data_IF_946775824631
#
_entry.id   IF_946775824631
#
_cell.length_a   1.000
_cell.length_b   1.000
_cell.length_c   1.000
_cell.angle_alpha   90.00
_cell.angle_beta   90.00
_cell.angle_gamma   90.00
#
_symmetry.space_group_name_H-M   'P 1'
#
loop_
_entity.id
_entity.type
_entity.pdbx_description
1 polymer ?
#
# COMPACT_ATOMS: atom_id res chain seq x y z
N UNK A 1 -9.09 -3.29 19.83
CA UNK A 1 -7.60 -2.67 19.53
C UNK A 1 -7.70 -1.23 19.16
N UNK A 2 -6.58 -0.62 19.94
CA UNK A 2 -6.49 0.83 19.89
C UNK A 2 -6.54 1.28 18.66
N UNK A 3 -6.67 2.68 18.17
CA UNK A 3 -6.24 2.97 17.00
C UNK A 3 -5.11 3.91 17.36
N UNK A 4 -3.89 3.62 16.20
CA UNK A 4 -2.58 4.39 16.38
C UNK A 4 -2.09 5.19 15.30
N UNK A 5 -3.33 5.67 14.72
CA UNK A 5 -3.38 6.92 13.59
C UNK A 5 -4.73 7.21 13.64
N UNK A 6 -5.05 8.43 13.96
CA UNK A 6 -5.81 9.02 13.93
C UNK A 6 -6.44 10.57 13.31
N UNK A 7 -6.81 10.24 12.29
CA UNK A 7 -7.26 11.95 11.36
C UNK A 7 -8.39 11.94 11.66
N UNK A 8 -8.66 13.41 11.69
CA UNK A 8 -10.36 14.14 11.51
C UNK A 8 -9.92 15.31 10.72
N UNK A 9 -10.69 15.11 9.95
CA UNK A 9 -11.36 16.32 8.99
C UNK A 9 -10.03 17.10 8.35
N UNK A 10 -8.92 16.75 7.97
CA UNK A 10 -7.92 16.77 7.51
C UNK A 10 -7.47 17.91 5.98
N UNK A 11 -7.48 19.18 5.97
CA UNK A 11 -7.44 19.75 4.64
C UNK A 11 -5.88 20.10 4.62
N UNK A 12 -5.42 20.55 3.13
CA UNK A 12 -4.39 21.16 2.65
C UNK A 12 -4.74 21.79 1.52
N UNK A 13 -4.20 22.88 0.67
CA UNK A 13 -4.68 23.48 -0.31
C UNK A 13 -3.16 24.20 -0.05
N UNK A 14 -2.58 24.09 -2.11
CA UNK A 14 -1.51 24.77 -2.59
C UNK A 14 -1.91 25.50 -3.69
N UNK A 15 -2.56 27.19 -2.98
CA UNK A 15 -2.73 28.00 -4.07
C UNK A 15 -4.09 27.70 -4.68
N UNK A 16 -4.72 27.39 -5.87
CA UNK A 16 -6.17 26.80 -6.08
C UNK A 16 -6.22 25.48 -6.10
N UNK A 17 -5.07 24.64 -5.61
CA UNK A 17 -5.53 23.70 -5.42
C UNK A 17 -5.68 23.17 -4.32
N UNK A 18 -7.22 22.25 -3.85
CA UNK A 18 -7.72 21.46 -3.17
C UNK A 18 -6.79 19.97 -3.21
N UNK A 19 -5.59 19.72 -2.40
CA UNK A 19 -4.46 18.45 -2.38
C UNK A 19 -5.78 17.42 -1.54
N UNK A 20 -5.67 18.37 0.03
CA UNK A 20 -6.25 17.23 0.28
C UNK A 20 -7.49 18.06 0.86
N UNK A 21 -8.99 16.97 1.07
CA UNK A 21 -10.26 17.82 1.40
C UNK A 21 -10.71 17.12 1.96
N UNK A 22 -11.09 17.52 3.63
CA UNK A 22 -11.91 16.80 5.07
C UNK A 22 -11.60 15.81 5.04
N UNK A 23 -10.64 14.79 4.95
CA UNK A 23 -9.85 13.65 4.92
C UNK A 23 -9.80 13.38 6.98
N UNK A 24 -10.90 11.91 6.51
CA UNK A 24 -10.44 11.15 8.08
C UNK A 24 -10.91 9.99 7.93
N UNK A 25 -9.62 9.42 8.62
CA UNK A 25 -9.62 8.18 8.73
C UNK A 25 -8.95 7.64 9.90
N UNK A 26 -8.90 6.17 10.52
CA UNK A 26 -8.20 5.68 11.50
C UNK A 26 -7.73 4.46 11.23
N UNK A 27 -6.07 4.36 12.03
CA UNK A 27 -5.75 3.10 11.56
C UNK A 27 -5.27 2.61 13.07
N UNK A 28 -6.05 0.79 13.45
CA UNK A 28 -5.51 0.19 14.38
C UNK A 28 -4.38 -0.19 14.22
N UNK A 29 -3.79 -0.44 15.53
CA UNK A 29 -2.17 -0.92 15.91
C UNK A 29 -2.38 -2.35 15.48
N UNK A 30 -1.11 -2.65 14.76
CA UNK A 30 -0.59 -3.98 13.67
C UNK A 30 -1.30 -3.97 12.97
N UNK A 31 -2.28 -3.23 12.45
CA UNK A 31 -2.65 -3.47 11.03
C UNK A 31 -1.50 -2.94 9.93
N UNK A 32 -2.49 -3.66 8.99
CA UNK A 32 -1.57 -3.07 7.64
C UNK A 32 -2.54 -2.02 6.71
N UNK A 33 -2.17 -0.93 6.67
CA UNK A 33 -3.22 -0.27 6.16
C UNK A 33 -2.77 0.92 4.96
N UNK A 34 -3.85 -0.15 3.73
CA UNK A 34 -3.37 1.00 2.44
C UNK A 34 -4.46 1.86 2.11
N UNK A 35 -3.21 2.77 1.58
CA UNK A 35 -4.08 4.46 1.16
C UNK A 35 -3.40 4.06 -0.11
N UNK A 36 -4.91 3.91 -1.44
CA UNK A 36 -4.65 3.52 -2.29
C UNK A 36 -5.19 4.97 -3.44
N UNK A 37 -4.62 5.19 -4.42
CA UNK A 37 -4.62 6.36 -5.40
C UNK A 37 -3.90 6.73 -6.65
N UNK A 38 -4.42 7.23 -7.46
CA UNK A 38 -3.89 7.41 -8.91
C UNK A 38 -2.81 8.96 -8.33
N UNK A 39 -1.42 9.38 -8.93
CA UNK A 39 -0.64 10.13 -8.92
C UNK A 39 -1.59 11.91 -9.21
N UNK A 40 -1.29 12.31 -7.77
CA UNK A 40 -2.13 13.82 -7.78
C UNK A 40 -3.24 13.46 -6.33
N UNK A 41 -3.80 11.97 -6.62
CA UNK A 41 -5.05 11.71 -5.23
C UNK A 41 -4.71 12.38 -3.76
N UNK A 42 -3.69 13.26 -3.46
CA UNK A 42 -3.14 13.31 -1.88
C UNK A 42 -2.67 12.50 -1.20
N UNK A 43 -2.75 11.68 -1.62
CA UNK A 43 -1.51 10.31 -0.50
C UNK A 43 -0.29 11.13 0.05
N UNK A 44 0.71 11.22 -0.78
CA UNK A 44 1.85 12.15 -0.28
C UNK A 44 1.95 13.66 0.51
N UNK A 45 0.89 14.17 0.24
CA UNK A 45 0.81 15.22 0.69
C UNK A 45 -0.03 15.00 2.04
N UNK A 46 -0.69 13.69 2.43
CA UNK A 46 -1.07 13.18 3.70
C UNK A 46 0.26 13.03 4.37
N UNK A 47 1.06 12.04 3.54
CA UNK A 47 1.86 11.78 4.55
C UNK A 47 2.65 12.74 5.00
N UNK A 48 3.31 13.15 4.04
CA UNK A 48 3.97 14.67 4.44
C UNK A 48 3.86 15.48 6.03
N UNK A 49 2.35 15.54 5.73
CA UNK A 49 1.75 16.46 6.72
C UNK A 49 1.63 15.20 8.45
N UNK A 50 1.72 13.95 8.54
CA UNK A 50 2.04 13.12 9.37
C UNK A 50 3.03 12.87 10.03
N UNK A 51 4.28 13.20 8.60
CA UNK A 51 5.33 13.18 8.92
C UNK A 51 5.77 14.23 9.84
N UNK A 52 5.06 15.74 9.96
CA UNK A 52 5.77 16.70 10.57
C UNK A 52 6.54 17.39 9.17
N UNK A 53 6.56 17.27 7.96
CA UNK A 53 7.18 18.01 6.58
C UNK A 53 6.52 19.04 6.48
N UNK A 54 5.13 19.57 6.44
CA UNK A 54 4.10 19.94 5.88
C UNK A 54 3.02 20.35 6.58
N UNK A 55 2.77 21.45 7.00
CA UNK A 55 1.44 21.83 7.74
C UNK A 55 0.49 21.67 7.14
N UNK A 56 -0.76 21.44 8.44
CA UNK A 56 -2.07 21.48 7.46
C UNK A 56 -2.76 22.76 7.39
N UNK A 57 -4.05 22.90 6.49
CA UNK A 57 -4.48 23.79 6.83
C UNK A 57 -5.44 24.01 7.83
N UNK A 58 -6.03 22.94 8.22
CA UNK A 58 -7.01 22.49 8.92
C UNK A 58 -7.17 21.18 9.56
N UNK A 59 -7.91 20.89 10.33
CA UNK A 59 -8.65 19.21 11.15
C UNK A 59 -6.90 19.00 11.92
N UNK A 60 -7.63 17.36 12.51
CA UNK A 60 -6.36 17.07 13.44
C UNK A 60 -5.35 15.62 12.66
N UNK A 61 -4.44 15.41 13.53
CA UNK A 61 -4.01 14.44 13.22
C UNK A 61 -2.83 14.03 14.24
N UNK A 62 -3.31 12.41 14.99
CA UNK A 62 -2.68 11.85 15.77
C UNK A 62 -1.84 10.74 15.86
N UNK A 63 -0.85 10.60 16.22
CA UNK A 63 -0.18 9.32 16.15
C UNK A 63 0.31 8.93 17.52
N UNK A 64 -0.27 7.68 17.67
CA UNK A 64 0.50 7.00 19.15
C UNK A 64 -0.18 7.38 20.54
N UNK A 65 -1.50 8.34 19.97
CA UNK A 65 -2.38 9.42 20.86
C UNK A 65 -1.77 10.79 21.65
N UNK A 66 -0.46 11.18 20.60
CA UNK A 66 -0.48 12.26 20.56
C UNK A 66 -0.51 13.28 19.39
N UNK A 67 -1.04 13.92 19.52
CA UNK A 67 -1.24 15.19 18.64
C UNK A 67 -0.19 15.66 17.95
N UNK A 68 -0.27 16.11 16.49
CA UNK A 68 0.95 16.69 15.99
C UNK A 68 1.46 17.94 16.30
N UNK A 69 0.40 18.92 16.45
CA UNK A 69 0.45 20.06 16.81
C UNK A 69 1.33 20.48 17.98
N UNK A 70 1.20 19.19 19.24
CA UNK A 70 1.32 19.44 20.33
C UNK A 70 2.91 18.98 20.46
N UNK A 71 3.16 17.47 20.07
CA UNK A 71 4.26 17.65 20.29
C UNK A 71 4.88 16.61 19.27
N UNK A 72 5.71 17.06 17.69
CA UNK A 72 5.58 16.75 16.62
C UNK A 72 7.29 15.90 16.60
N UNK A 73 7.89 15.82 17.57
CA UNK A 73 8.96 15.25 18.52
C UNK A 73 9.13 14.10 18.49
N UNK A 74 8.07 13.90 19.48
CA UNK A 74 7.49 12.51 20.01
C UNK A 74 6.97 11.80 19.09
N UNK A 75 6.42 12.12 18.23
CA UNK A 75 5.75 11.72 17.05
C UNK A 75 7.00 11.18 15.68
N UNK A 76 7.88 11.50 15.70
CA UNK A 76 9.41 11.85 14.86
C UNK A 76 9.57 10.37 15.15
N UNK A 77 9.89 10.27 16.84
CA UNK A 77 10.40 8.83 17.66
C UNK A 77 9.51 7.34 17.31
N UNK A 78 8.34 7.49 17.26
CA UNK A 78 7.24 6.51 16.77
C UNK A 78 7.31 6.44 15.19
N UNK A 79 8.01 6.95 14.29
CA UNK A 79 7.39 7.29 12.59
C UNK A 79 8.90 6.88 12.25
N UNK A 80 8.84 5.06 11.50
CA UNK A 80 9.96 5.07 10.40
C UNK A 80 9.45 5.34 9.11
N UNK A 81 10.00 5.84 8.63
CA UNK A 81 9.54 6.31 7.29
C UNK A 81 10.78 5.88 6.19
N UNK A 82 10.00 5.55 5.37
CA UNK A 82 10.72 4.80 3.71
C UNK A 82 9.73 5.87 2.22
N UNK A 83 10.51 6.63 1.74
CA UNK A 83 10.19 7.86 1.41
C UNK A 83 10.03 6.84 -0.62
N UNK A 84 9.48 6.93 -1.51
CA UNK A 84 9.06 7.05 -2.66
C UNK A 84 10.83 6.75 -3.01
N UNK A 85 11.51 8.21 -3.11
CA UNK A 85 12.85 8.27 -3.34
C UNK A 85 14.14 7.78 -2.24
N UNK A 86 14.68 7.13 -2.47
CA UNK A 86 16.05 7.13 -1.71
C UNK A 86 16.33 8.37 -0.92
N UNK A 87 16.74 8.33 0.49
CA UNK A 87 17.06 9.61 1.35
C UNK A 87 18.70 9.49 1.88
N UNK A 88 19.16 8.03 1.49
CA UNK A 88 20.53 7.67 1.71
C UNK A 88 21.63 8.41 0.95
N UNK A 89 22.89 9.08 1.54
CA UNK A 89 23.61 9.65 1.07
C UNK A 89 24.66 8.44 0.38
N UNK A 90 24.69 8.59 -0.83
CA UNK A 90 25.15 8.17 -1.96
C UNK A 90 27.22 7.84 -2.01
N UNK A 91 27.49 8.62 -1.48
CA UNK A 91 28.92 8.45 -1.32
C UNK A 91 29.32 8.19 0.62
N UNK A 92 28.59 7.83 0.78
CA UNK A 92 28.55 6.88 2.44
C UNK A 92 28.61 5.56 2.26
N UNK A 93 28.95 4.43 2.94
CA UNK A 93 28.95 3.56 3.43
C UNK A 93 27.13 2.68 3.96
N UNK A 94 26.90 1.76 3.74
CA UNK A 94 25.52 1.57 4.19
C UNK A 94 25.44 1.27 5.92
N UNK A 95 27.08 1.07 6.02
CA UNK A 95 27.16 1.26 8.04
C UNK A 95 27.12 2.51 8.54
N UNK A 96 27.50 3.33 7.77
CA UNK A 96 27.78 5.04 8.20
C UNK A 96 26.46 5.49 7.49
N UNK A 97 25.60 5.72 6.60
CA UNK A 97 24.24 5.57 6.53
C UNK A 97 23.68 5.41 7.84
N UNK A 98 23.26 4.55 7.78
CA UNK A 98 22.61 3.87 9.53
C UNK A 98 23.43 4.35 10.62
N UNK A 99 24.51 4.58 11.03
CA UNK A 99 25.01 5.01 11.94
C UNK A 99 24.86 6.31 12.07
N UNK A 100 24.84 7.33 10.98
CA UNK A 100 24.18 8.56 11.37
C UNK A 100 22.65 8.66 11.65
N UNK A 101 21.98 8.17 11.30
CA UNK A 101 20.55 7.98 11.32
C UNK A 101 20.41 7.77 12.85
N UNK A 102 21.07 6.48 13.32
CA UNK A 102 20.85 5.70 14.84
C UNK A 102 21.16 7.19 15.51
N UNK A 103 22.48 7.89 15.72
CA UNK A 103 23.18 8.92 15.88
C UNK A 103 21.91 9.66 16.57
N UNK A 104 20.92 10.35 15.64
CA UNK A 104 20.14 11.10 16.13
C UNK A 104 19.22 10.66 16.80
N UNK A 105 19.10 9.65 16.47
CA UNK A 105 17.76 8.51 18.19
C UNK A 105 18.88 8.54 19.65
N UNK A 106 20.22 8.83 19.63
CA UNK A 106 20.86 8.24 20.75
C UNK A 106 21.59 7.08 20.80
N UNK A 107 21.15 6.46 19.73
CA UNK A 107 21.63 4.93 19.72
C UNK A 107 23.06 4.76 18.89
N UNK A 108 24.06 4.60 19.87
CA UNK A 108 25.55 4.29 19.72
C UNK A 108 26.34 3.35 19.81
N UNK A 109 27.48 3.26 19.90
CA UNK A 109 28.46 2.12 20.26
C UNK A 109 28.14 0.85 20.61
N UNK A 110 27.78 0.02 20.99
CA UNK A 110 27.68 -1.27 21.37
C UNK A 110 25.77 -1.53 20.77
N UNK A 111 24.80 -0.97 21.23
CA UNK A 111 23.59 -1.01 21.04
C UNK A 111 23.23 -0.39 19.79
N UNK A 112 24.30 0.41 18.93
CA UNK A 112 24.54 0.57 17.65
C UNK A 112 24.91 -0.71 17.36
N UNK A 113 25.79 -1.21 17.46
CA UNK A 113 26.42 -2.57 16.56
C UNK A 113 25.21 -3.63 16.40
N UNK A 114 24.82 -3.78 17.91
CA UNK A 114 23.82 -4.77 18.42
C UNK A 114 21.82 -4.46 17.40
N UNK A 115 21.89 -3.76 17.11
CA UNK A 115 20.57 -3.35 16.23
C UNK A 115 20.80 -3.07 14.93
N UNK A 116 22.33 -2.94 14.35
CA UNK A 116 23.06 -3.02 13.05
C UNK A 116 22.54 -4.96 12.77
N UNK A 117 23.23 -5.56 13.52
CA UNK A 117 23.36 -6.89 13.20
C UNK A 117 21.90 -7.38 12.72
N UNK A 118 21.03 -6.84 13.72
CA UNK A 118 19.78 -7.14 13.91
C UNK A 118 19.19 -7.13 12.77
N UNK A 119 19.19 -5.64 12.22
CA UNK A 119 18.85 -5.56 10.75
C UNK A 119 19.25 -6.44 9.53
N UNK A 120 20.78 -5.95 9.82
CA UNK A 120 21.32 -6.80 8.58
C UNK A 120 21.01 -8.12 8.29
N UNK A 121 20.62 -8.75 9.58
CA UNK A 121 20.45 -10.16 9.45
C UNK A 121 18.91 -10.46 8.76
N UNK A 122 17.79 -9.68 9.31
CA UNK A 122 16.31 -9.11 8.64
C UNK A 122 15.97 -9.03 7.55
N UNK A 123 16.76 -7.92 6.91
CA UNK A 123 17.06 -7.50 5.92
C UNK A 123 17.93 -8.29 4.66
N UNK A 124 19.02 -9.34 5.09
CA UNK A 124 19.73 -9.92 4.13
C UNK A 124 20.85 -8.80 3.42
N UNK A 125 21.71 -8.00 4.43
CA UNK A 125 21.94 -6.78 3.94
C UNK A 125 23.77 -7.16 4.73
N UNK A 126 24.37 -8.08 5.07
CA UNK A 126 25.27 -8.23 5.88
C UNK A 126 26.68 -7.86 5.30
N UNK A 127 26.69 -8.41 4.02
CA UNK A 127 27.93 -8.41 2.56
C UNK A 127 27.39 -6.79 2.17
N UNK A 128 26.46 -6.13 2.53
CA UNK A 128 26.51 -4.88 2.10
C UNK A 128 27.00 -3.50 3.06
N UNK A 129 27.17 -4.31 3.91
CA UNK A 129 27.29 -3.05 5.19
C UNK A 129 28.66 -2.25 4.78
N UNK A 130 29.90 -2.35 4.32
CA UNK A 130 31.18 -1.79 4.04
C UNK A 130 31.04 -1.27 2.63
N UNK A 131 29.64 -1.42 1.65
CA UNK A 131 29.40 -0.91 0.00
C UNK A 131 29.09 0.69 0.22
N UNK A 132 29.63 1.40 -0.81
CA UNK A 132 29.39 2.83 -1.03
C UNK A 132 27.89 2.52 -1.27
N UNK A 133 26.85 3.45 -0.71
CA UNK A 133 24.84 2.97 -1.48
C UNK A 133 25.25 3.33 -2.56
N UNK A 134 25.71 4.66 -3.65
CA UNK A 134 26.04 4.81 -4.87
C UNK A 134 26.08 3.68 -5.91
N UNK A 135 26.98 2.29 -5.57
CA UNK A 135 27.16 0.92 -6.03
C UNK A 135 26.01 0.05 -5.72
N UNK A 136 24.44 0.26 -4.67
CA UNK A 136 23.91 -0.77 -4.86
C UNK A 136 22.81 -1.12 -5.91
N UNK A 137 22.40 -1.85 -6.25
CA UNK A 137 20.78 -2.23 -6.62
C UNK A 137 19.90 -1.49 -6.51
N UNK A 138 19.04 -1.01 -7.41
CA UNK A 138 17.70 -0.81 -6.34
C UNK A 138 17.17 -1.00 -5.61
N UNK A 139 16.86 -2.87 -5.38
CA UNK A 139 16.25 -3.65 -4.46
C UNK A 139 17.49 -3.51 -3.18
N UNK A 140 18.61 -3.51 -3.81
CA UNK A 140 19.73 -2.87 -2.11
C UNK A 140 19.46 -1.93 -1.39
N UNK A 141 19.48 -0.77 -1.78
CA UNK A 141 18.98 0.21 -1.61
C UNK A 141 17.83 0.30 -1.04
N UNK A 142 16.68 -0.33 -1.05
CA UNK A 142 15.46 -0.32 -1.10
C UNK A 142 15.72 -1.13 0.51
N UNK A 143 16.24 -1.95 0.59
CA UNK A 143 16.25 -2.83 2.00
C UNK A 143 17.18 -2.00 2.93
N UNK A 144 17.74 -0.81 2.56
CA UNK A 144 18.59 -0.24 3.27
C UNK A 144 17.50 0.89 3.91
N UNK A 145 17.22 1.35 3.05
CA UNK A 145 15.98 2.73 3.21
C UNK A 145 14.94 2.13 4.43
N UNK A 146 14.53 0.83 4.31
CA UNK A 146 13.85 0.23 5.14
C UNK A 146 14.70 -0.03 6.79
N UNK A 147 15.98 -0.77 6.42
CA UNK A 147 16.90 -0.89 7.64
C UNK A 147 16.92 0.73 8.51
N UNK A 148 17.16 1.74 7.74
CA UNK A 148 17.05 3.20 8.04
C UNK A 148 15.58 3.59 8.83
N UNK A 149 14.73 3.31 8.43
CA UNK A 149 13.42 3.52 8.91
C UNK A 149 12.97 2.61 9.99
N UNK A 150 13.81 1.81 10.38
CA UNK A 150 13.70 0.55 11.42
C UNK A 150 14.23 0.74 12.44
N UNK A 151 15.59 1.56 12.40
CA UNK A 151 17.00 1.56 13.37
C UNK A 151 16.44 2.10 14.31
N UNK A 152 15.38 2.79 14.66
CA UNK A 152 14.87 3.47 16.37
C UNK A 152 13.79 2.96 16.70
N UNK A 153 13.56 1.55 15.81
CA UNK A 153 12.43 0.58 16.56
C UNK A 153 11.36 1.49 16.67
N UNK A 154 10.51 2.24 15.36
CA UNK A 154 9.47 2.90 15.26
C UNK A 154 8.09 1.73 15.93
N UNK A 155 7.08 2.07 16.26
CA UNK A 155 5.83 1.75 16.28
C UNK A 155 4.85 1.47 14.93
N UNK A 156 5.36 2.29 14.15
CA UNK A 156 4.61 2.44 12.70
C UNK A 156 5.87 3.17 11.71
N UNK A 157 5.47 2.31 10.95
CA UNK A 157 6.16 2.28 9.69
C UNK A 157 5.78 2.65 8.27
N UNK A 158 5.54 3.85 8.10
CA UNK A 158 5.12 4.20 6.71
C UNK A 158 5.74 3.95 5.36
N UNK A 159 5.04 3.85 4.44
CA UNK A 159 5.64 3.05 3.15
C UNK A 159 5.22 4.22 1.68
N UNK A 160 5.93 5.07 1.55
CA UNK A 160 5.74 5.77 0.05
C UNK A 160 5.81 5.08 -0.82
N UNK A 161 4.72 4.47 -1.55
CA UNK A 161 5.32 3.45 -3.00
C UNK A 161 5.98 2.50 -3.06
N UNK A 162 6.83 1.80 -1.77
CA UNK A 162 7.78 1.32 -1.07
C UNK A 162 8.43 0.13 -2.75
N UNK A 163 7.04 -0.54 -3.63
CA UNK A 163 8.12 -1.45 -4.68
C UNK A 163 7.83 -0.89 -5.93
N UNK A 164 8.01 0.19 -6.14
CA UNK A 164 8.12 0.74 -7.72
C UNK A 164 9.20 0.92 -8.07
N UNK A 165 9.68 0.22 -9.04
CA UNK A 165 10.64 -0.04 -9.83
C UNK A 165 11.80 -1.49 -9.35
N UNK A 166 10.93 -1.76 -8.68
CA UNK A 166 11.61 -3.03 -8.01
C UNK A 166 11.23 -4.54 -9.02
N UNK A 167 12.01 -5.21 -9.42
CA UNK A 167 11.83 -6.71 -9.57
C UNK A 167 10.81 -7.48 -8.99
N UNK A 168 10.38 -8.20 -9.69
CA UNK A 168 9.22 -9.17 -8.56
C UNK A 168 9.95 -9.87 -7.56
N UNK A 169 10.98 -10.28 -7.47
CA UNK A 169 11.60 -11.41 -6.75
C UNK A 169 11.84 -9.82 -5.38
N UNK A 170 12.79 -9.23 -5.64
CA UNK A 170 13.02 -8.11 -4.40
C UNK A 170 11.40 -7.60 -4.08
N UNK A 171 10.47 -7.22 -4.43
CA UNK A 171 8.76 -7.03 -3.99
C UNK A 171 8.74 -7.98 -2.99
N UNK A 172 8.82 -9.62 -3.53
CA UNK A 172 8.55 -10.35 -2.79
C UNK A 172 9.14 -10.46 -1.64
N UNK A 173 10.13 -10.50 -1.44
CA UNK A 173 11.12 -10.32 -0.57
C UNK A 173 10.97 -8.90 0.73
N UNK A 174 10.75 -7.86 -0.21
CA UNK A 174 10.00 -7.18 0.83
C UNK A 174 8.54 -7.31 1.79
N UNK A 175 7.95 -7.45 0.58
CA UNK A 175 6.50 -8.14 1.48
C UNK A 175 6.80 -9.15 2.55
N UNK A 176 7.55 -10.25 2.59
CA UNK A 176 7.78 -11.21 3.71
C UNK A 176 8.73 -10.64 4.73
N UNK A 177 9.56 -9.51 4.60
CA UNK A 177 9.87 -8.87 5.64
C UNK A 177 8.70 -7.63 6.43
N UNK A 178 7.92 -7.51 5.62
CA UNK A 178 6.94 -6.47 5.93
C UNK A 178 5.77 -7.44 7.11
N UNK A 179 5.54 -8.31 6.66
CA UNK A 179 4.52 -9.70 7.21
C UNK A 179 5.31 -9.54 8.36
N UNK A 180 6.64 -10.11 8.43
CA UNK A 180 7.57 -10.80 9.93
C UNK A 180 7.23 -9.51 10.77
N UNK A 181 7.97 -8.22 9.96
CA UNK A 181 7.82 -7.22 11.45
C UNK A 181 6.47 -6.71 12.03
N UNK A 182 5.18 -7.12 11.37
CA UNK A 182 4.00 -6.87 11.50
C UNK A 182 3.42 -8.39 12.81
N UNK A 183 3.89 -9.08 12.26
CA UNK A 183 3.68 -11.01 13.04
C UNK A 183 4.24 -10.46 14.22
N UNK A 184 5.65 -10.64 14.54
CA UNK A 184 6.82 -10.63 15.36
C UNK A 184 6.97 -9.38 16.29
N UNK A 185 6.81 -8.28 15.71
CA UNK A 185 7.14 -6.91 16.14
C UNK A 185 5.56 -6.30 16.71
N UNK A 186 4.68 -6.84 16.30
CA UNK A 186 3.24 -5.53 16.09
C UNK A 186 3.11 -4.93 15.63
N UNK A 187 4.32 -4.60 14.48
CA UNK A 187 4.18 -2.95 13.79
C UNK A 187 3.12 -2.91 13.37
N UNK A 188 2.96 -1.88 13.13
CA UNK A 188 1.68 -0.87 11.93
C UNK A 188 2.26 -0.58 10.64
N UNK A 189 1.58 -0.75 9.80
CA UNK A 189 2.57 -0.21 8.40
C UNK A 189 0.92 0.47 7.59
N UNK A 190 1.62 1.63 7.55
CA UNK A 190 0.78 2.60 6.65
C UNK A 190 1.26 2.45 5.32
N UNK A 191 0.76 2.03 4.00
CA UNK A 191 1.05 2.14 3.11
C UNK A 191 0.54 2.76 2.06
N UNK A 192 1.59 3.56 1.06
CA UNK A 192 0.51 4.11 -0.37
C UNK A 192 1.26 3.66 -1.43
N UNK A 193 0.06 3.48 -2.38
CA UNK A 193 0.25 2.78 -3.41
C UNK A 193 -0.45 2.92 -4.37
N UNK A 194 -0.20 3.23 -5.89
CA UNK A 194 -1.00 2.93 -6.66
C UNK A 194 -1.47 1.27 -7.30
N UNK A 195 -0.44 0.39 -6.42
CA UNK A 195 -0.81 -1.26 -7.06
C UNK A 195 -1.75 -1.34 -6.25
N UNK A 196 -2.89 -2.63 -6.90
CA UNK A 196 -3.80 -2.95 -6.47
C UNK A 196 -3.79 -4.16 -6.09
N UNK A 197 -2.71 -5.08 -6.47
CA UNK A 197 -2.40 -6.14 -5.89
C UNK A 197 -2.06 -5.88 -4.32
N UNK A 198 -0.90 -4.85 -4.08
CA UNK A 198 -0.58 -5.16 -2.78
C UNK A 198 -1.90 -4.15 -1.95
N UNK A 199 -2.52 -3.57 -2.51
CA UNK A 199 -3.71 -3.15 -1.46
C UNK A 199 -5.04 -3.95 -1.13
N UNK A 200 -4.99 -5.73 -2.03
CA UNK A 200 -5.56 -6.34 -2.41
C UNK A 200 -4.92 -7.42 -0.32
N UNK A 201 -3.88 -7.42 -0.18
CA UNK A 201 -3.35 -7.96 0.43
C UNK A 201 -3.59 -7.35 2.02
N UNK A 202 -3.65 -6.03 2.20
CA UNK A 202 -3.96 -5.17 3.28
C UNK A 202 -5.32 -5.31 4.10
N UNK A 203 -5.16 -5.13 5.77
CA UNK A 203 -6.34 -5.03 6.48
C UNK A 203 -7.32 -4.50 5.78
N UNK A 204 -6.86 -3.49 5.93
CA UNK A 204 -7.94 -2.08 5.45
C UNK A 204 -7.60 -1.16 4.38
N UNK A 205 -7.95 -1.01 3.38
CA UNK A 205 -8.28 0.38 2.32
C UNK A 205 -8.84 1.41 2.45
N UNK A 206 -8.03 2.15 2.15
CA UNK A 206 -8.52 3.78 1.26
C UNK A 206 -8.49 4.02 0.17
N UNK A 207 -9.24 4.15 -0.27
CA UNK A 207 -8.83 4.81 -1.89
C UNK A 207 -9.18 5.96 -1.91
N UNK A 208 -8.38 6.99 -2.39
CA UNK A 208 -8.42 8.28 -2.71
C UNK A 208 -8.58 8.58 -4.03
N UNK A 209 -9.60 9.52 -4.13
CA UNK A 209 -9.69 10.41 -5.55
C UNK A 209 -9.93 12.28 -4.97
N UNK A 210 -8.96 12.73 -5.81
CA UNK A 210 -9.01 14.36 -6.02
C UNK A 210 -9.02 14.75 -4.10
N UNK A 211 -8.24 14.52 -3.45
CA UNK A 211 -7.88 14.62 -2.24
C UNK A 211 -9.29 14.42 -1.52
N UNK A 212 -9.73 13.48 -1.38
CA UNK A 212 -11.27 12.55 -0.68
C UNK A 212 -10.91 11.55 -0.65
N UNK A 213 -12.09 11.01 0.36
CA UNK A 213 -12.38 9.55 1.00
C UNK A 213 -12.83 8.85 -0.62
N UNK A 214 -13.24 8.64 -1.79
CA UNK A 214 -13.80 7.78 -2.87
C UNK A 214 -14.81 6.60 -1.79
N UNK A 215 -13.55 5.83 -1.73
CA UNK A 215 -14.48 4.20 -1.04
C UNK A 215 -13.15 3.91 0.53
N UNK A 216 -14.20 3.04 1.21
CA UNK A 216 -12.97 3.13 2.12
C UNK A 216 -13.30 1.42 2.93
N UNK A 217 -12.65 0.25 3.55
CA UNK A 217 -13.04 -1.25 3.78
C UNK A 217 -11.95 -2.02 4.03
N UNK A 218 -12.57 -3.13 4.10
CA UNK A 218 -11.43 -4.35 4.17
C UNK A 218 -11.42 -4.60 2.32
N UNK A 219 -10.15 -4.78 1.56
CA UNK A 219 -10.76 -5.49 0.61
C UNK A 219 -11.53 -6.56 0.24
N UNK A 220 -12.23 -7.60 1.11
CA UNK A 220 -13.81 -8.41 0.94
C UNK A 220 -14.56 -7.43 0.56
N UNK A 221 -14.64 -6.55 2.07
CA UNK A 221 -16.37 -5.32 1.77
C UNK A 221 -16.20 -4.48 0.46
N UNK A 222 -14.60 -4.43 -0.02
CA UNK A 222 -14.79 -3.28 -0.71
C UNK A 222 -15.29 -4.01 -2.30
N UNK A 223 -14.23 -5.08 -2.55
CA UNK A 223 -14.99 -6.23 -3.56
C UNK A 223 -16.44 -6.76 -3.70
N UNK A 224 -16.92 -7.18 -2.95
CA UNK A 224 -18.64 -7.28 -2.90
C UNK A 224 -19.31 -5.95 -2.75
N UNK A 225 -19.12 -4.88 -2.59
CA UNK A 225 -19.43 -3.57 -2.53
C UNK A 225 -19.65 -3.02 -3.93
N UNK A 226 -18.54 -3.16 -4.56
CA UNK A 226 -18.07 -2.72 -5.70
C UNK A 226 -18.38 -3.21 -7.22
N UNK A 227 -18.00 -4.67 -7.11
CA UNK A 227 -17.92 -5.51 -8.31
C UNK A 227 -18.92 -6.46 -8.49
N UNK A 228 -18.83 -7.40 -8.14
CA UNK A 228 -19.62 -8.43 -8.12
C UNK A 228 -18.57 -9.66 -8.66
N UNK A 229 -19.19 -11.28 -8.96
CA UNK A 229 -18.05 -12.01 -9.22
C UNK A 229 -18.14 -12.07 -11.07
N UNK A 230 -17.33 -12.71 -11.39
CA UNK A 230 -17.39 -13.17 -12.76
C UNK A 230 -17.14 -14.42 -13.49
N UNK A 231 -16.99 -14.83 -13.93
CA UNK A 231 -17.56 -15.87 -15.22
C UNK A 231 -16.68 -15.90 -16.43
N UNK A 232 -15.60 -16.63 -16.78
CA UNK A 232 -14.94 -15.99 -17.71
C UNK A 232 -14.90 -17.74 -18.68
N UNK A 233 -16.00 -17.52 -20.06
CA UNK A 233 -16.42 -18.34 -20.94
C UNK A 233 -15.55 -18.68 -21.67
N UNK A 234 -14.73 -19.84 -21.88
CA UNK A 234 -14.50 -19.96 -23.34
C UNK A 234 -14.63 -21.27 -24.15
N UNK A 235 -14.46 -20.73 -25.76
CA UNK A 235 -14.92 -21.83 -26.53
C UNK A 235 -16.32 -21.46 -27.19
N UNK A 236 -17.32 -20.25 -26.43
CA UNK A 236 -18.39 -19.85 -26.45
C UNK A 236 -18.73 -18.72 -27.41
N UNK A 237 -19.48 -18.96 -28.71
CA UNK A 237 -20.16 -18.22 -29.54
C UNK A 237 -21.09 -16.94 -28.92
N UNK A 238 -20.73 -15.78 -29.58
CA UNK A 238 -21.26 -14.44 -28.49
C UNK A 238 -22.86 -14.37 -28.61
N UNK A 239 -23.40 -15.20 -29.68
CA UNK A 239 -24.82 -15.42 -29.39
C UNK A 239 -25.06 -16.42 -28.24
N UNK A 240 -24.43 -17.43 -27.78
CA UNK A 240 -24.62 -17.88 -26.60
C UNK A 240 -24.34 -16.89 -25.69
N UNK A 241 -23.86 -16.11 -25.52
CA UNK A 241 -23.52 -15.48 -24.47
C UNK A 241 -24.16 -14.59 -24.19
N UNK A 242 -25.06 -13.94 -25.27
CA UNK A 242 -26.49 -13.07 -25.15
C UNK A 242 -27.67 -13.30 -24.54
N UNK A 243 -27.88 -14.79 -24.50
CA UNK A 243 -28.44 -15.46 -24.08
C UNK A 243 -28.93 -15.50 -22.64
N UNK A 244 -27.82 -15.72 -22.42
CA UNK A 244 -27.56 -15.50 -20.73
C UNK A 244 -28.56 -14.45 -20.12
N UNK A 245 -28.52 -13.20 -20.51
CA UNK A 245 -29.08 -11.92 -20.35
C UNK A 245 -28.59 -11.02 -19.06
N UNK A 246 -26.92 -11.24 -18.93
CA UNK A 246 -26.05 -10.84 -17.85
C UNK A 246 -25.30 -9.73 -18.63
N UNK A 247 -24.98 -9.03 -17.88
CA UNK A 247 -23.73 -7.74 -18.67
C UNK A 247 -22.86 -9.06 -19.10
N UNK A 248 -21.77 -8.70 -19.86
CA UNK A 248 -20.70 -9.56 -20.44
C UNK A 248 -19.73 -8.40 -21.48
N UNK A 249 -18.42 -8.28 -20.95
CA UNK A 249 -17.41 -7.70 -21.73
C UNK A 249 -16.44 -9.13 -22.84
N UNK A 250 -16.07 -8.88 -23.71
CA UNK A 250 -15.57 -9.60 -24.70
C UNK A 250 -13.47 -9.39 -24.39
N UNK A 251 -12.98 -10.67 -23.75
CA UNK A 251 -11.69 -10.60 -23.34
C UNK A 251 -10.98 -11.39 -24.10
N UNK A 252 -10.03 -11.12 -25.40
CA UNK A 252 -9.22 -11.78 -26.20
C UNK A 252 -9.98 -12.86 -26.74
N UNK A 253 -9.92 -14.13 -26.63
CA UNK A 253 -10.61 -14.99 -27.00
C UNK A 253 -11.89 -15.77 -26.13
N UNK A 254 -12.02 -15.26 -25.26
CA UNK A 254 -13.18 -15.85 -24.03
C UNK A 254 -14.39 -14.56 -23.48
N UNK A 255 -15.32 -14.54 -22.92
CA UNK A 255 -16.46 -13.87 -22.71
C UNK A 255 -16.19 -13.36 -21.24
N UNK A 256 -16.02 -12.50 -20.33
CA UNK A 256 -15.89 -12.02 -18.79
C UNK A 256 -17.76 -12.05 -18.82
N UNK A 257 -18.66 -12.70 -18.00
CA UNK A 257 -19.77 -12.67 -17.70
C UNK A 257 -19.83 -12.04 -16.25
N UNK A 258 -20.20 -10.80 -15.70
CA UNK A 258 -20.89 -10.13 -14.78
C UNK A 258 -21.70 -10.86 -13.88
N UNK A 259 -21.73 -11.44 -12.71
CA UNK A 259 -22.72 -11.95 -11.51
C UNK A 259 -22.51 -11.06 -10.66
N UNK A 260 -24.13 -11.06 -9.59
CA UNK A 260 -23.67 -10.19 -8.25
C UNK A 260 -22.77 -10.75 -7.12
N UNK A 261 -22.71 -12.46 -7.21
CA UNK A 261 -21.87 -12.92 -6.73
C UNK A 261 -21.60 -14.48 -7.04
N UNK A 262 -21.21 -15.31 -6.18
CA UNK A 262 -20.70 -16.86 -6.89
C UNK A 262 -22.27 -17.59 -6.66
N UNK A 263 -22.84 -17.51 -5.69
CA UNK A 263 -24.29 -18.09 -5.60
C UNK A 263 -25.06 -17.94 -7.06
N UNK A 264 -25.07 -16.55 -7.64
CA UNK A 264 -26.14 -16.38 -8.86
C UNK A 264 -24.69 -16.52 -10.15
N UNK A 265 -24.07 -17.02 -9.95
CA UNK A 265 -22.99 -17.98 -11.04
C UNK A 265 -23.34 -18.93 -10.93
N UNK A 266 -23.21 -20.23 -9.94
CA UNK A 266 -23.50 -21.15 -10.08
C UNK A 266 -25.45 -21.46 -10.69
N UNK A 267 -26.28 -20.60 -9.84
CA UNK A 267 -27.48 -20.62 -10.92
C UNK A 267 -27.44 -20.74 -12.29
N UNK A 268 -26.65 -19.67 -12.64
CA UNK A 268 -26.42 -19.28 -14.16
C UNK A 268 -25.86 -20.58 -14.73
N UNK A 269 -24.61 -21.03 -14.30
CA UNK A 269 -24.30 -22.43 -14.93
C UNK A 269 -25.07 -23.13 -14.80
N UNK A 270 -25.59 -24.17 -13.99
CA UNK A 270 -26.89 -24.90 -14.11
C UNK A 270 -28.08 -24.44 -15.10
N UNK A 271 -28.02 -23.68 -15.02
CA UNK A 271 -29.04 -22.89 -16.24
C UNK A 271 -29.10 -23.56 -17.38
N UNK A 272 -27.70 -23.18 -18.04
CA UNK A 272 -27.14 -22.88 -19.06
C UNK A 272 -25.88 -23.75 -19.49
N UNK A 273 -25.88 -25.28 -19.04
CA UNK A 273 -24.97 -26.35 -18.88
C UNK A 273 -23.68 -26.45 -20.83
N UNK A 274 -24.72 -26.16 -21.17
CA UNK A 274 -23.91 -26.65 -22.75
C UNK A 274 -23.15 -25.23 -22.98
N UNK A 275 -23.47 -23.77 -22.57
CA UNK A 275 -22.24 -22.93 -22.74
C UNK A 275 -21.40 -22.80 -21.53
N UNK A 276 -21.61 -23.27 -20.56
CA UNK A 276 -20.78 -23.57 -19.28
C UNK A 276 -19.44 -24.88 -19.81
N UNK A 277 -19.21 -24.81 -20.27
CA UNK A 277 -18.41 -26.41 -20.81
C UNK A 277 -16.93 -26.48 -20.08
N UNK A 278 -16.47 -25.36 -20.74
CA UNK A 278 -14.92 -24.28 -19.99
C UNK A 278 -15.30 -22.90 -19.74
N UNK A 279 -14.97 -23.20 -18.00
CA UNK A 279 -15.41 -21.40 -17.53
C UNK A 279 -14.19 -21.56 -16.21
N UNK A 280 -13.80 -20.56 -16.01
CA UNK A 280 -13.47 -20.19 -14.72
C UNK A 280 -14.17 -19.22 -14.05
N UNK A 281 -14.86 -19.24 -12.65
CA UNK A 281 -15.20 -18.25 -11.71
C UNK A 281 -14.21 -17.44 -10.73
N UNK A 282 -13.88 -16.40 -10.99
CA UNK A 282 -13.06 -15.17 -10.19
C UNK A 282 -14.17 -14.09 -9.66
N UNK A 283 -13.87 -14.18 -8.57
CA UNK A 283 -13.77 -12.78 -7.05
C UNK A 283 -13.34 -11.55 -8.53
N UNK A 284 -14.29 -10.59 -7.95
CA UNK A 284 -13.72 -8.94 -8.51
C UNK A 284 -12.59 -8.61 -8.21
N UNK A 285 -11.49 -8.18 -9.03
CA UNK A 285 -10.31 -7.73 -8.20
C UNK A 285 -10.18 -6.53 -7.39
N UNK A 286 -8.97 -5.73 -6.68
CA UNK A 286 -9.20 -3.89 -6.50
C UNK A 286 -9.29 -3.44 -7.53
N UNK A 287 -8.73 -3.38 -8.81
CA UNK A 287 -8.38 -2.95 -10.16
C UNK A 287 -10.09 -2.59 -10.29
N UNK A 288 -10.95 -3.79 -10.25
CA UNK A 288 -12.90 -3.57 -10.82
C UNK A 288 -13.13 -2.86 -9.65
N UNK A 289 -12.64 -2.80 -8.23
CA UNK A 289 -13.21 -1.77 -7.51
C UNK A 289 -12.79 -0.32 -7.58
N UNK A 290 -11.29 -0.16 -7.86
CA UNK A 290 -10.98 1.43 -8.29
C UNK A 290 -11.46 1.61 -9.42
N UNK A 291 -11.92 1.21 -10.62
CA UNK A 291 -12.71 1.51 -11.80
C UNK A 291 -14.04 2.03 -11.71
N UNK A 292 -14.32 1.19 -11.11
CA UNK A 292 -16.15 1.26 -10.45
C UNK A 292 -16.24 2.38 -9.33
N UNK A 293 -15.35 2.93 -8.41
CA UNK A 293 -15.21 3.50 -7.27
C UNK A 293 -15.12 5.29 -8.21
N UNK A 294 -13.58 5.09 -8.57
CA UNK A 294 -13.35 6.49 -8.99
C UNK A 294 -13.35 6.96 -11.08
N UNK A 295 -14.20 5.94 -11.81
CA UNK A 295 -14.23 6.18 -12.90
C UNK A 295 -13.07 5.67 -13.86
N UNK A 296 -11.63 5.87 -13.09
CA UNK A 296 -10.25 6.20 -13.94
C UNK A 296 -9.38 4.77 -14.14
N UNK A 297 -9.51 4.44 -15.32
CA UNK A 297 -8.36 3.07 -15.47
C UNK A 297 -7.14 3.91 -14.75
N UNK A 298 -6.34 2.77 -14.57
CA UNK A 298 -5.14 2.86 -14.23
C UNK A 298 -3.81 2.76 -15.37
N UNK A 299 -3.33 4.13 -15.63
CA UNK A 299 -2.11 3.87 -16.30
C UNK A 299 -0.95 2.95 -16.00
N UNK A 300 -0.86 1.55 -16.01
CA UNK A 300 -0.04 0.46 -15.48
C UNK A 300 -0.11 -0.89 -15.81
N UNK A 301 -1.58 -1.33 -15.69
CA UNK A 301 -1.64 -2.91 -15.55
C UNK A 301 -1.65 -2.98 -17.30
N UNK A 302 -0.97 -2.80 -18.00
CA UNK A 302 -0.53 -3.80 -18.98
C UNK A 302 -0.05 -4.94 -19.41
N UNK A 303 -1.07 -6.12 -18.99
CA UNK A 303 -0.44 -7.14 -19.90
C UNK A 303 0.45 -7.16 -21.08
N UNK A 304 1.51 -7.24 -20.56
CA UNK A 304 2.43 -7.94 -21.61
C UNK A 304 2.24 -9.71 -21.40
#
# INVERSE_FOLDING_TARGET
MSNIIEISSLSKRFGEVQAVNDLSFRVKEGELFAFLGINGAGKSTTINIMCGQLSKDSGTVQLSGVDLDSDPDSIKRNLGVVFQNSVLDKELSVQDNLQSRAALYGIRGKAFRERLAELAGLLEFDDLLKRTVGKLSGGQRRRIDIARALIHSPKILILDEPTTGLDPQTRSTLWQVIDDLRKNEGMTVFLTTHYMEEAADADYVVILDSGMIAAEGTPLELKNTYTGDFITVYGAEESQIKQLGAPYETIRDAYRVSVPNTAAATELILKYPDIFRDYEITKGKMDDVFLAVTGKKLIGGAGR
#
